data_IF_445924312027
#
_entry.id   IF_445924312027
#
_cell.length_a   1.000
_cell.length_b   1.000
_cell.length_c   1.000
_cell.angle_alpha   90.00
_cell.angle_beta   90.00
_cell.angle_gamma   90.00
#
_symmetry.space_group_name_H-M   'P 1'
#
loop_
_entity.id
_entity.type
_entity.pdbx_description
1 polymer ?
#
# COMPACT_ATOMS: atom_id res chain seq x y z
N UNK A 1 -1.47 20.26 -9.30
CA UNK A 1 -2.25 20.87 -8.51
C UNK A 1 -1.67 21.92 -8.02
N UNK A 2 -2.26 23.45 -7.27
CA UNK A 2 -1.57 24.34 -6.77
C UNK A 2 -2.46 23.96 -4.99
N UNK A 3 -3.47 23.22 -4.45
CA UNK A 3 -3.50 22.93 -3.65
C UNK A 3 -3.77 21.31 -3.86
N UNK A 4 -2.86 20.18 -3.12
CA UNK A 4 -3.72 18.78 -3.59
C UNK A 4 -4.55 18.72 -2.39
N UNK A 5 -5.38 17.70 -2.42
CA UNK A 5 -5.94 17.56 -1.34
C UNK A 5 -5.44 16.51 -0.11
N UNK A 6 -4.68 16.09 -0.26
CA UNK A 6 -3.85 15.46 0.32
C UNK A 6 -2.35 16.34 1.47
N UNK A 7 -2.31 17.71 0.69
CA UNK A 7 -1.52 18.25 1.54
C UNK A 7 -1.62 18.13 3.08
N UNK A 8 -2.50 18.37 3.68
CA UNK A 8 -2.78 18.51 5.54
C UNK A 8 -2.56 17.37 5.56
N UNK A 9 -2.76 15.84 4.72
CA UNK A 9 -2.32 14.34 5.31
C UNK A 9 -0.96 14.15 5.32
N UNK A 10 -0.32 14.86 4.30
CA UNK A 10 1.49 15.12 4.14
C UNK A 10 2.05 15.65 5.40
N UNK A 11 1.28 16.91 6.17
CA UNK A 11 2.02 17.60 7.52
C UNK A 11 1.87 16.96 8.58
N UNK A 12 0.46 16.60 8.72
CA UNK A 12 0.25 15.46 9.78
C UNK A 12 0.78 14.06 9.84
N UNK A 13 1.03 13.81 8.70
CA UNK A 13 2.30 12.63 9.25
C UNK A 13 3.46 12.89 9.38
N UNK A 14 4.06 14.27 8.72
CA UNK A 14 5.28 14.87 9.29
C UNK A 14 5.55 14.89 11.09
N UNK A 15 4.59 15.17 11.36
CA UNK A 15 4.31 15.65 12.67
C UNK A 15 4.16 14.33 13.24
N UNK A 16 3.57 13.49 12.85
CA UNK A 16 3.59 11.97 14.05
C UNK A 16 4.87 11.58 13.50
N UNK A 17 5.39 11.50 12.53
CA UNK A 17 6.90 11.06 12.30
C UNK A 17 7.90 11.60 13.19
N UNK A 18 7.94 12.74 13.20
CA UNK A 18 8.81 13.40 14.36
C UNK A 18 8.17 13.43 15.85
N UNK A 19 6.86 13.09 16.08
CA UNK A 19 6.72 13.23 17.67
C UNK A 19 7.24 12.10 18.62
N UNK A 20 7.98 12.17 19.61
CA UNK A 20 8.42 11.11 20.31
C UNK A 20 7.30 10.30 20.84
N UNK A 21 7.92 9.06 20.85
CA UNK A 21 6.39 7.81 21.75
C UNK A 21 6.57 8.23 23.19
N UNK A 22 6.00 7.65 23.60
CA UNK A 22 5.90 7.43 25.13
C UNK A 22 7.60 6.94 26.17
N UNK A 23 7.88 6.31 24.99
CA UNK A 23 9.61 6.07 25.47
C UNK A 23 10.62 7.10 24.88
N UNK A 24 10.21 8.32 24.70
CA UNK A 24 11.57 9.20 24.49
C UNK A 24 11.80 9.39 22.62
N UNK A 25 11.78 7.94 22.17
CA UNK A 25 11.49 7.48 20.52
C UNK A 25 11.08 7.89 19.70
N UNK A 26 11.76 7.82 18.39
CA UNK A 26 10.62 8.50 17.38
C UNK A 26 10.71 6.95 16.39
N UNK A 27 9.82 7.32 15.08
CA UNK A 27 10.16 6.53 13.72
C UNK A 27 11.34 6.66 13.45
N UNK A 28 12.20 7.91 13.56
CA UNK A 28 13.52 7.71 13.28
C UNK A 28 14.98 6.57 14.02
N UNK A 29 14.11 6.43 15.02
CA UNK A 29 15.00 5.09 15.40
C UNK A 29 14.59 3.58 15.16
N UNK A 30 13.61 3.76 14.09
CA UNK A 30 13.38 2.08 13.47
C UNK A 30 13.88 2.55 12.09
N UNK A 31 13.84 3.65 11.61
CA UNK A 31 14.11 3.75 10.27
C UNK A 31 15.10 5.09 10.06
N UNK A 32 16.62 4.92 10.47
CA UNK A 32 17.64 5.90 10.59
C UNK A 32 17.64 5.96 9.38
N UNK A 33 17.37 6.07 7.80
CA UNK A 33 17.49 6.19 6.78
C UNK A 33 16.73 7.00 6.54
N UNK A 34 16.19 7.78 7.41
CA UNK A 34 14.87 9.01 7.56
C UNK A 34 13.45 7.88 6.54
N UNK A 35 12.49 8.81 6.49
CA UNK A 35 11.14 8.90 5.84
C UNK A 35 11.37 8.16 4.37
N UNK A 36 12.31 8.32 3.76
CA UNK A 36 11.98 7.87 2.11
C UNK A 36 12.47 6.80 2.04
N UNK A 37 11.51 5.97 2.35
CA UNK A 37 11.36 4.62 2.77
C UNK A 37 10.53 3.69 1.69
N UNK A 38 9.28 4.52 0.88
CA UNK A 38 8.55 3.74 0.61
C UNK A 38 9.20 3.25 -0.77
N UNK A 39 9.91 3.09 -1.59
CA UNK A 39 10.72 2.20 -2.54
C UNK A 39 10.98 1.13 -2.21
N UNK A 40 11.45 0.89 -0.64
CA UNK A 40 11.85 -0.34 -0.20
C UNK A 40 10.77 -1.58 -0.01
N UNK A 41 9.38 -1.42 0.12
CA UNK A 41 8.11 -2.09 0.69
C UNK A 41 7.09 -1.89 -0.77
N UNK A 42 6.21 -3.37 -0.55
CA UNK A 42 6.73 -4.40 0.00
C UNK A 42 8.25 -5.24 0.08
N UNK A 43 8.63 -5.78 1.18
CA UNK A 43 10.04 -6.46 0.60
C UNK A 43 9.57 -8.05 1.63
N UNK A 44 9.93 -9.07 1.57
CA UNK A 44 10.06 -10.18 2.02
C UNK A 44 10.90 -10.35 3.21
N UNK A 45 10.79 -10.86 4.25
CA UNK A 45 11.46 -11.13 5.42
C UNK A 45 11.63 -12.74 5.59
N UNK A 46 12.96 -12.96 5.08
CA UNK A 46 13.31 -14.23 5.51
C UNK A 46 12.98 -15.23 6.50
N UNK A 47 13.07 -13.97 7.77
CA UNK A 47 13.45 -14.72 9.20
C UNK A 47 12.08 -14.90 9.47
N UNK A 48 11.20 -14.19 9.30
CA UNK A 48 9.59 -14.21 9.71
C UNK A 48 8.71 -15.09 8.97
N UNK A 49 9.56 -15.02 6.85
CA UNK A 49 8.38 -16.16 5.99
C UNK A 49 7.73 -15.10 5.77
N UNK A 50 7.64 -13.96 5.80
CA UNK A 50 6.27 -13.62 5.10
C UNK A 50 6.61 -11.91 4.46
N UNK A 51 5.76 -11.63 3.88
CA UNK A 51 5.72 -10.26 3.25
C UNK A 51 5.55 -9.17 4.25
N UNK A 52 6.95 -8.28 4.22
CA UNK A 52 6.42 -6.85 4.92
C UNK A 52 5.88 -5.29 4.42
N UNK A 53 5.10 -5.34 4.46
CA UNK A 53 4.65 -3.84 3.80
C UNK A 53 4.79 -2.69 4.41
N UNK A 54 4.93 -1.45 4.31
CA UNK A 54 5.37 -0.40 4.81
C UNK A 54 4.37 0.16 6.11
N UNK A 55 3.00 -0.10 5.81
CA UNK A 55 1.99 0.29 6.77
C UNK A 55 2.35 -1.13 7.89
N UNK A 56 2.28 -1.82 7.72
CA UNK A 56 2.77 -2.80 8.82
C UNK A 56 3.75 -2.35 9.34
N UNK A 57 5.45 -2.24 8.95
CA UNK A 57 6.76 -1.92 9.55
C UNK A 57 6.61 -0.74 9.86
N UNK A 58 5.48 0.25 9.98
CA UNK A 58 5.75 1.66 10.58
C UNK A 58 4.68 1.15 12.04
N UNK A 59 3.84 0.28 11.67
CA UNK A 59 2.80 -0.18 13.46
C UNK A 59 3.82 -1.08 13.86
N UNK A 60 4.50 -1.95 13.25
CA UNK A 60 5.82 -2.71 14.29
C UNK A 60 6.28 -1.55 15.30
N UNK A 61 7.19 -1.19 14.60
CA UNK A 61 7.99 0.21 15.41
C UNK A 61 6.97 0.51 16.34
N UNK A 62 5.80 1.31 16.26
CA UNK A 62 4.96 1.67 17.15
C UNK A 62 4.80 0.78 18.42
N UNK A 63 4.81 -0.65 18.15
CA UNK A 63 4.40 -1.61 19.16
C UNK A 63 5.81 -1.83 19.74
N UNK A 64 6.81 -1.87 19.04
CA UNK A 64 8.06 -2.09 19.58
C UNK A 64 8.61 -1.33 20.35
N UNK A 65 7.78 0.16 20.58
CA UNK A 65 8.02 1.17 21.05
C UNK A 65 6.92 1.37 22.43
N UNK A 66 5.94 0.72 22.66
CA UNK A 66 5.17 0.72 23.37
C UNK A 66 3.74 1.50 23.34
N UNK A 67 3.47 1.87 21.80
CA UNK A 67 2.27 2.42 21.39
C UNK A 67 1.31 1.61 20.81
N UNK A 68 0.29 1.86 20.98
CA UNK A 68 -1.19 0.68 20.06
C UNK A 68 -0.78 1.00 18.25
N UNK A 69 -0.87 0.05 17.86
CA UNK A 69 -1.18 -0.23 16.28
C UNK A 69 -2.16 0.76 15.80
N UNK A 70 -1.97 1.73 15.02
CA UNK A 70 -2.73 2.55 14.00
C UNK A 70 -3.73 1.47 13.46
N UNK A 71 -4.84 1.81 13.15
CA UNK A 71 -5.74 0.93 12.45
C UNK A 71 -5.75 1.49 10.30
N UNK A 72 -5.27 0.43 9.78
CA UNK A 72 -4.83 0.00 8.39
C UNK A 72 -5.63 0.47 7.19
N UNK A 73 -6.54 0.81 7.41
CA UNK A 73 -7.50 1.24 6.25
C UNK A 73 -7.48 3.06 6.12
N UNK A 74 -7.25 3.88 6.53
CA UNK A 74 -7.17 5.29 6.99
C UNK A 74 -6.73 5.72 8.22
N UNK A 75 -7.09 6.94 8.15
CA UNK A 75 -6.67 8.33 9.32
C UNK A 75 -5.16 8.07 9.41
N UNK A 76 -4.82 7.87 10.82
CA UNK A 76 -3.69 8.70 11.11
C UNK A 76 -2.29 7.59 10.64
N UNK A 77 -2.34 6.29 10.31
CA UNK A 77 -1.66 5.22 9.51
C UNK A 77 -1.53 6.24 7.65
N UNK A 78 -2.73 6.36 7.27
CA UNK A 78 -3.07 6.82 5.59
C UNK A 78 -2.10 8.32 5.63
N UNK A 79 -2.14 8.99 6.62
CA UNK A 79 -1.58 10.39 7.11
C UNK A 79 -0.04 10.25 6.96
N UNK A 80 0.09 9.34 7.70
CA UNK A 80 1.65 8.89 7.84
C UNK A 80 2.08 8.42 6.68
N UNK A 81 1.82 7.31 6.29
CA UNK A 81 2.07 6.64 5.04
C UNK A 81 2.28 8.07 3.48
N UNK A 82 1.52 9.13 3.98
CA UNK A 82 1.38 10.32 3.47
C UNK A 82 2.46 11.27 3.03
N UNK A 83 2.83 11.04 4.19
CA UNK A 83 4.37 11.90 4.35
C UNK A 83 5.39 11.01 3.79
N UNK A 84 5.49 9.78 4.22
CA UNK A 84 7.50 8.91 4.13
C UNK A 84 6.92 8.50 2.54
N UNK A 85 5.47 8.44 2.23
CA UNK A 85 5.15 8.39 0.59
C UNK A 85 5.77 9.62 -0.53
N UNK A 86 5.18 10.65 0.02
CA UNK A 86 5.92 11.91 -0.47
C UNK A 86 7.22 11.88 -0.09
N UNK A 87 8.03 12.09 0.68
CA UNK A 87 9.72 12.26 0.93
C UNK A 87 10.03 10.64 -0.07
N UNK A 88 9.50 10.10 -0.01
CA UNK A 88 9.86 8.81 -1.54
C UNK A 88 9.77 9.35 -3.05
N UNK A 89 8.88 10.67 -3.35
CA UNK A 89 8.83 10.74 -4.64
C UNK A 89 10.31 10.64 -5.57
N UNK A 90 10.05 10.05 -6.77
CA UNK A 90 11.18 10.03 -7.80
C UNK A 90 12.04 8.92 -7.37
N UNK A 91 12.22 8.33 -6.15
CA UNK A 91 12.53 6.51 -6.03
C UNK A 91 12.31 5.96 -6.77
N UNK A 92 12.84 5.22 -7.41
CA UNK A 92 12.60 3.76 -8.22
C UNK A 92 11.74 2.89 -7.14
N UNK A 93 10.76 1.60 -7.98
CA UNK A 93 10.38 0.86 -7.20
C UNK A 93 11.25 -0.38 -7.49
N UNK A 94 11.87 -1.28 -6.12
CA UNK A 94 12.84 -2.13 -7.08
C UNK A 94 12.56 -3.13 -5.60
N UNK A 95 11.44 -4.16 -5.84
CA UNK A 95 11.02 -5.07 -5.00
C UNK A 95 11.52 -6.11 -4.82
N UNK A 96 12.42 -6.86 -4.57
CA UNK A 96 13.40 -8.19 -4.91
C UNK A 96 12.13 -9.40 -4.40
N UNK A 97 12.22 -10.65 -5.27
CA UNK A 97 11.50 -11.64 -5.37
C UNK A 97 12.73 -12.67 -5.11
N UNK A 98 13.27 -13.44 -3.80
CA UNK A 98 14.45 -14.29 -4.16
C UNK A 98 14.47 -15.30 -4.63
N UNK A 99 15.06 -16.06 -5.38
CA UNK A 99 14.45 -16.87 -6.34
C UNK A 99 15.17 -18.11 -5.43
N UNK A 100 16.30 -18.14 -4.84
CA UNK A 100 16.07 -18.59 -3.68
C UNK A 100 15.78 -19.40 -2.61
N UNK A 101 14.66 -18.33 -1.87
CA UNK A 101 13.58 -18.80 -1.30
C UNK A 101 12.18 -19.58 -1.41
N UNK A 102 12.11 -20.86 -1.93
CA UNK A 102 10.81 -21.08 -2.14
C UNK A 102 9.67 -20.26 -1.57
N UNK A 103 9.83 -19.83 0.05
CA UNK A 103 8.49 -19.38 0.27
C UNK A 103 8.31 -17.93 -0.25
N UNK A 104 9.65 -17.00 -0.53
CA UNK A 104 9.35 -15.95 -0.69
C UNK A 104 8.50 -15.97 -2.85
N UNK A 105 9.05 -17.14 -3.22
CA UNK A 105 8.34 -17.42 -4.53
C UNK A 105 7.21 -17.81 -4.55
N UNK A 106 6.36 -18.27 -3.31
CA UNK A 106 5.32 -19.06 -2.87
C UNK A 106 4.37 -17.64 -2.87
N UNK A 107 4.99 -16.74 -1.67
CA UNK A 107 4.56 -15.99 -1.49
C UNK A 107 3.57 -14.43 -2.80
N UNK A 108 4.60 -14.39 -3.96
CA UNK A 108 4.79 -14.33 -5.36
C UNK A 108 3.46 -14.29 -6.27
N UNK A 109 3.42 -16.09 -5.99
CA UNK A 109 2.63 -16.77 -7.11
C UNK A 109 1.00 -16.78 -6.33
N UNK A 110 1.15 -16.65 -4.47
CA UNK A 110 -0.12 -16.46 -4.49
C UNK A 110 -0.67 -15.10 -4.36
N UNK A 111 0.24 -13.96 -4.34
CA UNK A 111 -0.67 -12.65 -5.28
C UNK A 111 -0.55 -12.95 -6.42
N UNK A 112 0.03 -13.43 -7.18
CA UNK A 112 -0.35 -13.58 -8.34
C UNK A 112 -1.70 -14.25 -8.86
N UNK A 113 -1.50 -15.48 -8.23
CA UNK A 113 -2.71 -16.05 -8.25
C UNK A 113 -4.18 -15.01 -7.82
N UNK A 114 -4.09 -14.56 -6.50
CA UNK A 114 -5.14 -13.46 -6.05
C UNK A 114 -5.51 -12.74 -7.50
N UNK A 115 -4.46 -11.46 -7.63
CA UNK A 115 -4.48 -11.15 -9.20
C UNK A 115 -5.73 -11.91 -10.51
N UNK A 116 -5.45 -12.77 -10.59
CA UNK A 116 -6.20 -13.51 -11.86
C UNK A 116 -7.02 -14.36 -11.25
N UNK A 117 -7.59 -14.81 -10.25
CA UNK A 117 -8.87 -15.23 -9.48
C UNK A 117 -9.68 -14.82 -9.61
N UNK A 118 -11.45 -14.87 -9.90
CA UNK A 118 -12.18 -14.75 -10.01
C UNK A 118 -12.80 -14.87 -8.66
N UNK A 119 -14.04 -13.83 -8.46
CA UNK A 119 -14.49 -14.36 -7.03
C UNK A 119 -16.08 -13.45 -7.36
N UNK A 120 -16.39 -13.41 -6.03
CA UNK A 120 -17.14 -13.30 -6.17
C UNK A 120 -18.60 -13.39 -6.86
N UNK A 121 -20.09 -12.55 -6.73
CA UNK A 121 -20.81 -13.17 -7.36
C UNK A 121 -21.11 -12.88 -8.78
N UNK A 122 -20.28 -11.91 -8.87
CA UNK A 122 -19.90 -11.23 -10.32
C UNK A 122 -18.48 -11.80 -11.10
N UNK A 123 -18.00 -12.72 -10.37
CA UNK A 123 -16.99 -13.53 -11.30
C UNK A 123 -16.03 -12.98 -11.81
N UNK A 124 -15.50 -11.86 -11.15
CA UNK A 124 -14.39 -11.33 -11.98
C UNK A 124 -13.40 -11.27 -10.90
N UNK A 125 -12.61 -11.04 -11.65
CA UNK A 125 -10.89 -10.65 -10.92
C UNK A 125 -10.30 -9.23 -11.06
N UNK A 126 -9.32 -8.75 -10.55
CA UNK A 126 -8.35 -7.71 -10.87
C UNK A 126 -8.00 -7.47 -12.25
N UNK A 127 -7.58 -8.69 -12.42
CA UNK A 127 -6.70 -8.87 -14.29
C UNK A 127 -8.25 -8.26 -14.77
N UNK A 128 -9.70 -8.66 -14.73
CA UNK A 128 -10.43 -8.30 -15.77
C UNK A 128 -10.63 -6.61 -16.12
N UNK A 129 -10.37 -6.53 -14.49
CA UNK A 129 -10.63 -4.75 -15.00
C UNK A 129 -9.46 -4.19 -15.03
N UNK A 130 -8.30 -4.50 -14.82
CA UNK A 130 -7.22 -3.46 -14.25
C UNK A 130 -5.71 -4.00 -15.64
N UNK A 131 -6.21 -5.31 -16.47
CA UNK A 131 -5.23 -5.98 -17.47
C UNK A 131 -6.15 -5.98 -18.44
N UNK A 132 -7.18 -5.68 -18.71
CA UNK A 132 -8.33 -6.29 -19.68
C UNK A 132 -8.86 -5.19 -20.11
N UNK A 133 -9.56 -4.56 -19.16
CA UNK A 133 -9.91 -3.28 -19.72
C UNK A 133 -9.70 -1.60 -19.22
N UNK A 134 -8.12 -1.68 -19.25
CA UNK A 134 -7.99 -0.51 -18.92
C UNK A 134 -8.16 0.79 -19.88
N UNK A 135 -8.49 1.63 -18.92
CA UNK A 135 -9.38 3.02 -19.61
C UNK A 135 -10.68 2.99 -19.86
N UNK A 136 -11.32 1.52 -19.69
CA UNK A 136 -13.07 1.53 -19.59
C UNK A 136 -13.94 2.53 -18.68
N UNK A 137 -14.06 2.74 -18.58
CA UNK A 137 -15.48 3.44 -17.52
C UNK A 137 -16.03 2.69 -16.69
N UNK A 138 -16.41 2.52 -15.27
CA UNK A 138 -16.69 1.67 -14.91
C UNK A 138 -17.82 2.92 -13.81
N UNK A 139 -19.18 3.35 -13.87
CA UNK A 139 -19.77 4.27 -13.50
C UNK A 139 -19.22 5.31 -13.71
N UNK A 140 -18.47 6.39 -13.61
CA UNK A 140 -18.14 7.77 -13.27
C UNK A 140 -16.08 7.49 -13.26
N UNK A 141 -16.24 6.16 -12.97
CA UNK A 141 -14.38 6.32 -12.86
C UNK A 141 -13.73 5.29 -13.81
N UNK A 142 -12.46 5.90 -14.38
CA UNK A 142 -11.87 5.10 -15.74
C UNK A 142 -10.66 4.30 -14.72
N UNK A 143 -11.20 3.15 -15.31
CA UNK A 143 -10.29 1.59 -14.61
C UNK A 143 -8.73 2.51 -14.77
N UNK A 144 -8.09 2.13 -14.04
CA UNK A 144 -6.40 2.41 -14.32
C UNK A 144 -5.77 1.15 -14.78
N UNK A 145 -4.88 1.07 -15.58
CA UNK A 145 -3.84 -0.09 -15.86
C UNK A 145 -3.35 -0.63 -14.49
N UNK A 146 -3.06 -1.75 -14.55
CA UNK A 146 -2.25 -2.60 -13.30
C UNK A 146 -0.77 -2.26 -13.00
N UNK A 147 0.27 -2.05 -14.21
CA UNK A 147 0.94 -1.40 -13.95
C UNK A 147 1.52 0.27 -13.02
N UNK A 148 2.12 0.04 -12.56
CA UNK A 148 1.97 1.45 -11.59
C UNK A 148 0.70 1.66 -10.67
N UNK A 149 0.54 0.51 -10.20
CA UNK A 149 -1.02 0.45 -9.24
C UNK A 149 -0.50 1.10 -8.06
N UNK A 150 0.98 0.51 -7.69
CA UNK A 150 1.35 0.71 -6.12
C UNK A 150 2.14 2.43 -6.15
N UNK A 151 2.61 2.48 -7.00
CA UNK A 151 3.57 3.97 -6.79
C UNK A 151 2.58 5.30 -6.52
N UNK A 152 1.37 5.31 -6.60
CA UNK A 152 0.84 6.28 -5.91
C UNK A 152 -0.14 6.49 -4.90
N UNK A 153 -0.10 5.35 -4.01
CA UNK A 153 -0.61 5.09 -2.63
C UNK A 153 0.19 5.84 -1.37
N UNK A 154 -0.47 6.51 -0.56
CA UNK A 154 -1.96 6.23 -0.05
C UNK A 154 -3.14 7.72 -1.09
N UNK A 155 -3.90 7.37 -1.19
CA UNK A 155 -4.66 8.05 -2.29
C UNK A 155 -5.74 9.00 -1.32
N UNK A 156 -6.02 10.42 -1.32
CA UNK A 156 -7.41 11.21 -1.33
C UNK A 156 -8.06 10.52 -2.06
N UNK A 157 -9.66 10.03 -2.08
CA UNK A 157 -10.32 9.75 -2.84
C UNK A 157 -11.46 10.65 -2.28
N UNK A 158 -12.25 11.57 -3.29
CA UNK A 158 -13.03 12.57 -2.85
C UNK A 158 -14.32 11.99 -2.22
N UNK A 159 -14.54 10.19 -2.97
CA UNK A 159 -15.85 9.37 -2.32
C UNK A 159 -15.75 9.25 -1.03
N UNK A 160 -14.21 8.76 -0.77
CA UNK A 160 -13.96 8.77 0.78
C UNK A 160 -13.94 9.59 2.16
N UNK A 161 -13.72 11.06 1.16
CA UNK A 161 -13.69 12.32 1.69
C UNK A 161 -12.42 12.62 2.47
N UNK A 162 -11.06 11.20 2.47
CA UNK A 162 -10.64 11.04 3.59
C UNK A 162 -9.08 10.58 3.01
N UNK A 163 -8.04 10.48 3.63
CA UNK A 163 -6.67 9.57 2.76
C UNK A 163 -7.12 8.40 3.17
N UNK A 164 -7.03 7.04 2.31
CA UNK A 164 -7.10 5.60 2.40
C UNK A 164 -5.60 5.25 1.62
N UNK A 165 -5.44 3.55 2.55
CA UNK A 165 -4.51 2.80 2.19
C UNK A 165 -5.03 1.80 0.91
N UNK A 166 -3.65 1.14 0.22
CA UNK A 166 -4.06 0.05 -0.65
C UNK A 166 -4.86 -1.05 -0.15
N UNK A 167 -4.90 -1.23 0.86
CA UNK A 167 -5.49 -2.56 1.30
C UNK A 167 -6.57 -2.06 1.78
N UNK A 168 -7.04 -0.88 2.11
CA UNK A 168 -8.36 -0.41 1.79
C UNK A 168 -9.18 -0.66 0.50
N UNK A 169 -8.71 -0.15 -0.25
CA UNK A 169 -8.91 -0.18 -1.85
C UNK A 169 -9.08 -1.70 -2.34
N UNK A 170 -8.37 -2.22 -2.19
CA UNK A 170 -8.55 -3.68 -1.97
C UNK A 170 -10.03 -4.49 -1.99
N UNK A 171 -10.23 -4.11 -0.41
CA UNK A 171 -11.56 -4.10 0.16
C UNK A 171 -12.52 -4.00 -0.33
N UNK A 172 -12.66 -2.67 -0.95
CA UNK A 172 -13.24 -2.00 -1.84
C UNK A 172 -13.64 -2.50 -3.34
N UNK A 173 -12.37 -2.78 -3.73
CA UNK A 173 -12.68 -3.98 -5.00
C UNK A 173 -13.26 -5.16 -4.88
N UNK A 174 -12.71 -6.18 -3.81
CA UNK A 174 -13.68 -7.21 -3.54
C UNK A 174 -15.11 -6.95 -3.29
N UNK A 175 -16.16 -5.64 -2.51
CA UNK A 175 -17.00 -5.41 -2.46
C UNK A 175 -17.82 -5.28 -3.85
N UNK A 176 -16.76 -4.52 -4.42
CA UNK A 176 -17.50 -4.32 -6.01
C UNK A 176 -17.47 -5.52 -6.87
N UNK A 177 -17.38 -6.64 -6.66
CA UNK A 177 -17.59 -7.97 -7.68
C UNK A 177 -18.54 -9.24 -6.47
N UNK A 178 -18.88 -8.45 -5.25
CA UNK A 178 -19.47 -9.06 -4.28
C UNK A 178 -19.09 -10.21 -3.45
N UNK A 179 -17.88 -10.02 -3.38
CA UNK A 179 -16.97 -10.69 -2.87
C UNK A 179 -16.38 -10.35 -1.27
N UNK A 180 -16.65 -10.91 -0.37
CA UNK A 180 -15.94 -10.85 1.23
C UNK A 180 -14.92 -9.97 0.73
N UNK A 181 -14.02 -9.34 1.12
CA UNK A 181 -13.25 -8.24 1.87
C UNK A 181 -12.35 -9.61 2.81
N UNK A 182 -10.97 -9.36 2.20
CA UNK A 182 -10.09 -9.84 3.39
C UNK A 182 -9.61 -8.76 4.48
N UNK A 183 -8.41 -9.46 5.19
CA UNK A 183 -8.32 -8.39 6.36
C UNK A 183 -6.97 -7.54 5.70
N UNK A 184 -7.34 -6.27 6.23
CA UNK A 184 -5.87 -5.77 6.29
C UNK A 184 -5.05 -5.81 6.54
N UNK A 185 -3.77 -6.03 5.65
CA UNK A 185 -2.36 -6.82 6.56
C UNK A 185 -2.48 -8.61 6.65
N UNK A 186 -3.69 -9.04 6.16
CA UNK A 186 -3.89 -10.38 6.17
C UNK A 186 -2.63 -10.78 5.27
N UNK A 187 -2.57 -12.26 4.92
CA UNK A 187 -1.46 -12.52 4.13
C UNK A 187 -2.02 -12.42 2.72
N UNK A 188 -3.47 -12.86 2.32
CA UNK A 188 -3.80 -12.53 1.09
C UNK A 188 -3.27 -11.04 0.36
N UNK A 189 -3.48 -9.79 1.22
CA UNK A 189 -3.19 -8.81 0.74
C UNK A 189 -1.94 -8.33 0.93
N UNK A 190 -1.41 -8.57 1.41
CA UNK A 190 0.42 -8.53 1.68
C UNK A 190 0.96 -9.17 0.51
N UNK A 191 0.60 -10.82 -0.05
CA UNK A 191 1.07 -11.06 -1.47
C UNK A 191 0.46 -10.60 -2.48
N UNK A 192 -0.74 -10.01 -2.56
CA UNK A 192 -1.30 -9.82 -3.69
C UNK A 192 -0.55 -7.94 -4.14
N UNK A 193 -0.02 -7.19 -2.90
CA UNK A 193 0.77 -5.94 -2.92
C UNK A 193 1.93 -5.99 -3.42
N UNK A 194 2.42 -7.28 -2.43
CA UNK A 194 3.98 -7.74 -3.09
C UNK A 194 4.22 -7.80 -4.41
N UNK A 195 2.99 -8.87 -5.45
CA UNK A 195 3.14 -9.29 -6.50
C UNK A 195 2.91 -7.90 -7.74
N UNK A 196 1.48 -6.99 -6.96
CA UNK A 196 1.28 -5.97 -7.86
C UNK A 196 3.02 -5.08 -7.58
N UNK A 197 3.43 -4.67 -6.79
CA UNK A 197 4.37 -3.66 -6.72
C UNK A 197 5.77 -4.41 -7.36
N UNK A 198 6.00 -5.30 -7.35
CA UNK A 198 6.94 -6.46 -8.35
C UNK A 198 6.76 -5.89 -9.45
N UNK A 199 5.64 -5.93 -9.93
CA UNK A 199 5.44 -5.90 -11.56
C UNK A 199 5.56 -4.34 -11.81
N UNK A 200 5.45 -3.42 -10.51
CA UNK A 200 5.78 -2.39 -11.13
C UNK A 200 7.17 -1.50 -11.11
N UNK A 201 8.21 -2.54 -10.88
CA UNK A 201 9.48 -2.02 -10.88
C UNK A 201 10.34 -1.34 -12.18
N UNK A 202 10.78 -0.72 -11.56
CA UNK A 202 11.53 0.67 -12.46
C UNK A 202 10.91 1.50 -12.35
N UNK A 203 9.75 2.05 -12.11
CA UNK A 203 8.32 3.14 -11.94
C UNK A 203 9.31 3.85 -10.81
N UNK A 204 8.79 5.28 -11.07
CA UNK A 204 9.20 6.30 -9.59
C UNK A 204 7.69 6.25 -9.01
N UNK A 205 7.96 6.31 -7.46
CA UNK A 205 7.17 6.73 -6.74
C UNK A 205 6.64 8.10 -6.96
N UNK A 206 5.32 8.37 -6.61
CA UNK A 206 4.64 8.99 -7.28
C UNK A 206 3.77 9.81 -6.39
N UNK A 207 3.11 9.09 -5.41
CA UNK A 207 2.45 8.99 -4.05
C UNK A 207 2.60 10.62 -3.21
N UNK A 208 1.75 10.90 -2.60
CA UNK A 208 0.49 10.36 -2.55
C UNK A 208 -0.51 10.77 -3.11
N UNK A 209 -1.29 10.05 -3.96
CA UNK A 209 -2.09 10.70 -4.90
C UNK A 209 -3.89 11.59 -4.43
N UNK A 210 -4.24 11.77 -5.95
CA UNK A 210 -5.50 12.14 -5.54
C UNK A 210 -6.86 11.47 -6.99
N UNK A 211 -7.38 10.76 -6.07
CA UNK A 211 -8.71 10.29 -7.33
C UNK A 211 -10.21 10.78 -7.15
N UNK A 212 -10.99 10.84 -7.74
CA UNK A 212 -12.88 11.24 -7.65
C UNK A 212 -13.54 9.97 -6.73
#
# INVERSE_FOLDING_TARGET
EEFPPYEAAISDGEEMWNTPFANGKTYKDCFPDGPAIAGKYPHWDKDRGMVITLPLALNECREANGEKPLKYKKGPIADLLAYVTFESRGQTVDVDVPADDPKALEAYEQGKHFWFAKRGQLNLSCANCHAQNPGALLRTETLSPAFGHTTHWPVYRSKWGEMGTLHRRFGGCNKQVRAKPFEAQGEEYRNLEFFLTYMSNGLPINGPGARK
#
